data_IF_433073283653
#
_entry.id   IF_433073283653
#
_cell.length_a   1.000
_cell.length_b   1.000
_cell.length_c   1.000
_cell.angle_alpha   90.00
_cell.angle_beta   90.00
_cell.angle_gamma   90.00
#
_symmetry.space_group_name_H-M   'P 1'
#
loop_
_entity.id
_entity.type
_entity.pdbx_description
1 polymer ?
#
# COMPACT_ATOMS: atom_id res chain seq x y z
N UNK A 1 11.48 -13.35 33.01
CA UNK A 1 10.37 -12.77 32.25
C UNK A 1 9.87 -12.58 30.86
N UNK A 2 9.19 -13.98 29.94
CA UNK A 2 9.23 -14.26 29.10
C UNK A 2 8.45 -13.10 28.50
N UNK A 3 9.00 -12.01 27.67
CA UNK A 3 8.54 -11.26 26.75
C UNK A 3 7.07 -12.15 25.82
N UNK A 4 6.24 -11.77 26.12
CA UNK A 4 4.78 -12.21 25.19
C UNK A 4 4.71 -10.77 24.12
N UNK A 5 5.36 -11.90 22.41
CA UNK A 5 5.29 -10.75 21.46
C UNK A 5 4.28 -10.81 20.67
N UNK A 6 3.68 -11.09 20.61
CA UNK A 6 1.99 -11.08 19.52
C UNK A 6 2.17 -10.12 17.98
N UNK A 7 2.86 -11.33 16.95
CA UNK A 7 2.87 -10.07 16.15
C UNK A 7 1.57 -10.60 15.13
N UNK A 8 1.05 -9.29 14.31
CA UNK A 8 -0.23 -9.47 13.50
C UNK A 8 0.21 -9.08 12.48
N UNK A 9 0.36 -10.37 11.26
CA UNK A 9 0.55 -10.44 10.00
C UNK A 9 -0.76 -9.63 9.51
N UNK A 10 -0.19 -8.49 9.11
CA UNK A 10 -0.95 -8.02 7.98
C UNK A 10 -0.66 -8.70 6.57
N UNK A 11 -1.64 -8.93 6.23
CA UNK A 11 -2.01 -8.80 4.44
C UNK A 11 -0.71 -8.03 3.72
N UNK A 12 0.13 -8.74 2.73
CA UNK A 12 0.55 -8.27 1.70
C UNK A 12 0.84 -8.66 0.56
N UNK A 13 1.22 -7.96 -0.50
CA UNK A 13 0.89 -8.28 -1.94
C UNK A 13 2.09 -8.07 -2.50
N UNK A 14 3.03 -9.16 -3.38
CA UNK A 14 4.05 -8.97 -3.52
C UNK A 14 4.20 -8.52 -5.28
N UNK A 15 5.12 -7.23 -5.49
CA UNK A 15 4.32 -7.23 -7.33
C UNK A 15 5.25 -6.70 -7.68
N UNK A 16 5.63 -6.44 -8.84
CA UNK A 16 6.81 -5.72 -9.49
C UNK A 16 6.00 -4.64 -10.43
N UNK A 17 6.42 -3.60 -10.31
CA UNK A 17 6.24 -2.70 -10.98
C UNK A 17 7.49 -2.10 -12.22
N UNK A 18 7.18 -1.72 -13.39
CA UNK A 18 7.85 -1.13 -14.16
C UNK A 18 7.44 0.40 -14.27
N UNK A 19 8.77 0.97 -13.70
CA UNK A 19 9.27 1.97 -13.78
C UNK A 19 9.06 2.99 -15.34
N UNK A 20 8.53 4.44 -15.09
CA UNK A 20 8.81 4.94 -16.59
C UNK A 20 10.13 5.08 -17.52
N UNK A 21 11.39 4.57 -16.57
CA UNK A 21 12.68 4.61 -17.26
C UNK A 21 12.86 3.17 -17.84
N UNK A 22 12.31 2.38 -17.37
CA UNK A 22 11.94 1.11 -18.12
C UNK A 22 12.53 0.05 -17.18
N UNK A 23 12.81 0.29 -15.73
CA UNK A 23 13.78 -0.22 -14.78
C UNK A 23 12.49 -1.06 -14.26
N UNK A 24 12.46 -2.41 -13.82
CA UNK A 24 11.63 -3.21 -13.07
C UNK A 24 11.93 -2.97 -11.99
N UNK A 25 10.87 -2.55 -11.02
CA UNK A 25 11.09 -2.76 -8.97
C UNK A 25 10.60 -3.81 -8.69
N UNK A 26 10.93 -4.45 -7.59
CA UNK A 26 9.78 -5.54 -6.78
C UNK A 26 9.61 -4.86 -5.64
N UNK A 27 8.66 -4.75 -5.24
CA UNK A 27 8.55 -4.10 -3.91
C UNK A 27 6.77 -5.01 -3.13
N UNK A 28 6.41 -4.65 -2.22
CA UNK A 28 5.94 -5.12 -1.35
C UNK A 28 4.36 -4.33 -0.56
N UNK A 29 3.92 -4.47 -0.90
CA UNK A 29 2.43 -3.63 -0.37
C UNK A 29 2.01 -4.13 0.48
N UNK A 30 1.66 -3.29 2.20
CA UNK A 30 1.38 -3.89 2.97
C UNK A 30 -0.41 -3.42 3.45
N UNK A 31 -1.19 -4.25 3.38
CA UNK A 31 -2.80 -3.50 3.94
C UNK A 31 -2.65 -3.21 4.78
N UNK A 32 -3.68 -1.56 4.11
CA UNK A 32 -4.04 -0.64 5.34
C UNK A 32 -4.42 -1.08 6.56
N UNK A 33 -3.95 -0.58 7.67
CA UNK A 33 -4.38 -1.14 9.40
C UNK A 33 -5.68 -0.33 9.58
N UNK A 34 -6.92 -0.16 10.72
CA UNK A 34 -7.46 0.14 11.09
C UNK A 34 -7.28 1.76 11.70
N UNK A 35 -5.58 2.09 12.07
CA UNK A 35 -5.29 3.39 12.49
C UNK A 35 -5.26 4.19 10.89
N UNK A 36 -4.63 3.87 10.08
CA UNK A 36 -4.46 4.64 8.47
C UNK A 36 -5.83 5.04 8.08
N UNK A 37 -6.59 3.96 8.21
CA UNK A 37 -8.01 4.23 7.93
C UNK A 37 -8.58 5.32 8.47
N UNK A 38 -8.81 5.14 9.95
CA UNK A 38 -9.24 6.29 10.18
C UNK A 38 -8.62 8.04 10.22
N UNK A 39 -7.03 7.86 9.64
CA UNK A 39 -6.67 9.00 9.79
C UNK A 39 -7.06 9.22 8.54
N UNK A 40 -7.48 8.82 7.34
CA UNK A 40 -7.90 8.79 5.99
C UNK A 40 -9.56 9.80 5.62
N UNK A 41 -10.44 8.67 6.53
CA UNK A 41 -11.30 9.29 6.90
C UNK A 41 -11.81 10.79 7.65
N UNK A 42 -10.85 10.79 8.73
CA UNK A 42 -10.81 12.12 9.14
C UNK A 42 -10.47 13.55 8.20
N UNK A 43 -9.95 13.24 7.18
CA UNK A 43 -9.00 14.23 6.41
C UNK A 43 -9.84 14.75 5.59
N UNK A 44 -10.99 14.97 5.81
CA UNK A 44 -12.19 15.59 4.92
C UNK A 44 -12.04 16.45 4.00
N UNK A 45 -10.72 16.90 3.88
CA UNK A 45 -10.68 18.04 3.16
C UNK A 45 -10.01 18.27 1.76
N UNK A 46 -10.22 18.35 0.54
CA UNK A 46 -9.28 17.50 -0.60
C UNK A 46 -7.98 18.28 -0.94
N UNK A 47 -7.15 18.81 -0.64
CA UNK A 47 -5.87 19.11 -0.48
C UNK A 47 -5.31 18.12 0.54
N UNK A 48 -6.03 18.35 1.48
CA UNK A 48 -5.34 17.12 2.98
C UNK A 48 -5.16 15.56 2.67
N UNK A 49 -6.29 15.12 1.64
CA UNK A 49 -6.10 13.69 1.42
C UNK A 49 -4.84 13.19 0.40
N UNK A 50 -4.34 13.61 0.01
CA UNK A 50 -2.86 13.58 -1.08
C UNK A 50 -1.81 13.58 0.08
N UNK A 51 -1.82 14.16 0.29
CA UNK A 51 -0.57 14.27 1.64
C UNK A 51 -0.52 13.34 2.46
N UNK A 52 -2.13 12.81 3.08
CA UNK A 52 -2.11 11.29 4.07
C UNK A 52 -2.21 10.23 3.09
N UNK A 53 -2.82 10.26 1.95
CA UNK A 53 -2.25 9.41 0.97
C UNK A 53 -1.47 8.97 0.96
N UNK A 54 -0.46 9.50 0.51
CA UNK A 54 1.21 9.79 0.01
C UNK A 54 1.82 9.26 1.08
N UNK A 55 1.50 9.56 2.45
CA UNK A 55 2.35 9.48 3.61
C UNK A 55 1.85 7.65 3.88
N UNK A 56 0.73 7.13 3.76
CA UNK A 56 0.44 5.80 3.85
C UNK A 56 0.71 4.29 2.67
N UNK A 57 0.92 5.64 1.67
CA UNK A 57 2.07 4.55 0.45
C UNK A 57 3.29 4.11 0.80
N UNK A 58 3.91 5.74 1.33
CA UNK A 58 5.12 5.03 1.97
C UNK A 58 5.45 4.13 3.09
N UNK A 59 4.47 4.79 3.59
CA UNK A 59 4.76 3.42 5.07
C UNK A 59 4.16 2.17 4.85
N UNK A 60 3.10 1.87 3.70
CA UNK A 60 2.84 0.39 3.51
C UNK A 60 3.54 -0.13 2.39
N UNK A 61 4.05 0.58 1.14
CA UNK A 61 5.17 -0.20 0.83
C UNK A 61 6.41 -0.50 1.56
N UNK A 62 7.05 -1.17 1.06
CA UNK A 62 8.41 -2.13 1.36
C UNK A 62 9.18 -2.43 0.06
N UNK A 63 10.45 -2.31 0.13
CA UNK A 63 11.36 -2.76 -0.88
C UNK A 63 12.87 -1.45 -1.37
N UNK A 64 13.86 -2.15 -1.98
CA UNK A 64 14.59 -1.13 -2.49
C UNK A 64 13.95 -0.38 -3.37
N UNK A 65 14.30 0.62 -3.07
CA UNK A 65 13.52 1.98 -4.36
C UNK A 65 12.29 2.42 -4.11
N UNK A 66 11.44 2.14 -3.44
CA UNK A 66 10.02 2.28 -3.09
C UNK A 66 9.46 4.15 -3.11
N UNK A 67 11.11 4.47 -2.82
CA UNK A 67 10.26 6.23 -3.42
C UNK A 67 10.74 6.82 -4.83
N UNK A 68 11.58 5.86 -5.57
CA UNK A 68 11.14 6.04 -7.08
C UNK A 68 10.16 5.70 -7.56
N UNK A 69 9.60 4.12 -6.91
CA UNK A 69 7.99 3.83 -7.39
C UNK A 69 7.54 4.98 -7.16
N UNK A 70 7.30 5.68 -6.33
CA UNK A 70 6.15 6.82 -5.76
C UNK A 70 6.18 7.92 -6.49
N UNK A 71 7.58 8.49 -6.43
CA UNK A 71 7.53 9.42 -7.21
C UNK A 71 7.11 9.55 -9.23
N UNK A 72 7.38 8.12 -9.31
CA UNK A 72 6.97 7.67 -10.74
C UNK A 72 5.27 7.62 -10.37
N UNK A 73 4.72 6.91 -9.96
CA UNK A 73 3.27 6.83 -9.73
C UNK A 73 2.83 8.25 -9.40
N UNK A 74 3.46 9.44 -9.48
CA UNK A 74 2.58 10.51 -8.80
C UNK A 74 3.15 11.46 -10.16
N UNK A 75 3.96 11.14 -11.17
CA UNK A 75 4.29 11.93 -12.02
C UNK A 75 3.50 11.11 -13.69
N UNK A 76 3.92 9.63 -13.67
CA UNK A 76 3.83 9.65 -14.64
C UNK A 76 2.15 8.33 -14.22
N UNK A 77 2.43 7.95 -13.49
CA UNK A 77 0.82 7.38 -13.08
C UNK A 77 -0.45 7.10 -12.41
N UNK A 78 -1.37 6.80 -11.57
CA UNK A 78 -2.57 6.94 -11.18
C UNK A 78 -2.84 6.75 -10.02
N UNK A 79 -2.31 6.99 -8.74
CA UNK A 79 -2.75 6.96 -7.51
C UNK A 79 -3.68 5.94 -7.22
N UNK A 80 -5.20 6.52 -8.20
CA UNK A 80 -6.58 5.91 -7.64
C UNK A 80 -6.43 4.26 -8.37
N UNK A 81 -6.13 4.39 -9.58
CA UNK A 81 -5.59 3.16 -11.00
C UNK A 81 -5.02 1.99 -9.90
N UNK A 82 -4.19 2.74 -9.23
CA UNK A 82 -3.24 1.85 -8.13
C UNK A 82 -3.90 1.40 -7.38
N UNK A 83 -4.60 1.73 -6.36
CA UNK A 83 -5.37 1.67 -5.00
C UNK A 83 -6.70 0.73 -5.47
N UNK A 84 -6.94 0.50 -6.57
CA UNK A 84 -8.80 -0.02 -6.70
C UNK A 84 -7.59 -1.24 -7.54
N UNK A 85 -6.61 -1.54 -7.88
CA UNK A 85 -6.16 -2.62 -8.30
C UNK A 85 -6.09 -3.48 -6.94
N UNK A 86 -4.99 -2.84 -6.07
CA UNK A 86 -4.52 -3.35 -4.84
C UNK A 86 -5.79 -3.89 -3.91
N UNK A 87 -6.58 -3.22 -4.10
CA UNK A 87 -7.70 -3.21 -3.20
C UNK A 87 -8.71 -4.41 -3.78
N UNK A 88 -8.77 -5.08 -5.00
CA UNK A 88 -9.48 -6.00 -5.44
C UNK A 88 -8.84 -7.33 -5.32
N UNK A 89 -6.79 -7.38 -5.14
CA UNK A 89 -5.85 -7.85 -4.92
C UNK A 89 -6.85 -8.89 -3.38
N UNK A 90 -6.45 -8.47 -2.77
CA UNK A 90 -6.39 -7.92 -1.40
C UNK A 90 -7.63 -8.44 -0.66
N UNK A 91 -8.56 -8.06 -1.73
CA UNK A 91 -10.01 -8.83 -1.32
C UNK A 91 -9.82 -10.13 -2.16
N UNK A 92 -9.49 -10.71 -3.27
CA UNK A 92 -9.02 -12.41 -3.47
C UNK A 92 -8.66 -12.59 -3.06
N UNK A 93 -7.64 -12.45 -2.39
CA UNK A 93 -6.47 -12.49 -0.71
C UNK A 93 -7.32 -13.42 0.32
N UNK A 94 -8.16 -12.31 1.00
CA UNK A 94 -9.39 -12.50 1.85
C UNK A 94 -10.26 -13.82 0.89
N UNK A 95 -10.94 -13.49 0.13
CA UNK A 95 -12.25 -14.56 -0.30
C UNK A 95 -11.46 -16.26 -0.20
N UNK A 96 -10.15 -16.18 -0.87
CA UNK A 96 -9.49 -17.21 -1.32
C UNK A 96 -8.84 -18.12 0.33
N UNK A 97 -8.55 -17.23 1.32
CA UNK A 97 -8.53 -17.89 2.69
C UNK A 97 -9.99 -18.20 3.32
N UNK A 98 -11.28 -17.52 3.30
CA UNK A 98 -12.19 -17.47 3.60
C UNK A 98 -12.66 -19.48 3.12
N UNK A 99 -12.82 -19.82 1.49
CA UNK A 99 -12.70 -21.02 0.88
C UNK A 99 -11.98 -21.94 1.79
N UNK A 100 -11.05 -22.24 2.21
CA UNK A 100 -10.65 -23.20 2.69
C UNK A 100 -10.36 -23.66 4.07
#
# INVERSE_FOLDING_TARGET
>A
MANLVFKVERASIDFSAELSNGESVTLTLFETNTRQLQELTKAKELDSNIDITLKQLRENLSGQRKEDFIQDLLEHGSIDSFYVTMSEQFRKIKEAKRKN
#
